data_IF_266664965661
#
_entry.id   IF_266664965661
#
_cell.length_a   1.000
_cell.length_b   1.000
_cell.length_c   1.000
_cell.angle_alpha   90.00
_cell.angle_beta   90.00
_cell.angle_gamma   90.00
#
_symmetry.space_group_name_H-M   'P 1'
#
loop_
_entity.id
_entity.type
_entity.pdbx_description
1 polymer ?
#
# COMPACT_ATOMS: atom_id res chain seq x y z
N UNK A 1 -18.23 1.83 -3.20
CA UNK A 1 -18.31 3.25 -3.77
C UNK A 1 -17.67 3.32 -5.04
N UNK A 2 -18.74 4.12 -5.67
CA UNK A 2 -17.47 3.60 -7.09
C UNK A 2 -18.04 5.92 -7.39
N UNK A 3 -18.50 6.68 -6.51
CA UNK A 3 -18.57 8.56 -6.71
C UNK A 3 -17.49 9.23 -6.85
N UNK A 4 -16.62 9.19 -6.16
CA UNK A 4 -15.20 9.78 -6.57
C UNK A 4 -14.50 9.69 -8.00
N UNK A 5 -14.77 7.96 -8.27
CA UNK A 5 -14.41 7.77 -9.54
C UNK A 5 -14.68 8.50 -10.61
N UNK A 6 -16.15 8.18 -10.74
CA UNK A 6 -17.15 8.86 -11.62
C UNK A 6 -17.25 10.50 -11.46
N UNK A 7 -16.62 11.19 -10.27
CA UNK A 7 -16.41 12.45 -10.68
C UNK A 7 -15.09 12.54 -11.10
N UNK A 8 -14.10 12.44 -10.90
CA UNK A 8 -12.84 12.23 -11.68
C UNK A 8 -12.66 11.90 -13.13
N UNK A 9 -13.53 10.65 -13.46
CA UNK A 9 -13.85 10.25 -14.84
C UNK A 9 -14.76 11.91 -15.69
N UNK A 10 -15.56 12.53 -14.68
CA UNK A 10 -16.41 13.62 -15.28
C UNK A 10 -15.73 14.74 -15.63
N UNK A 11 -14.68 15.29 -14.76
CA UNK A 11 -13.99 16.14 -15.16
C UNK A 11 -12.96 15.74 -15.95
N UNK A 12 -12.25 14.48 -15.99
CA UNK A 12 -11.13 14.28 -17.10
C UNK A 12 -11.81 14.53 -18.71
N UNK A 13 -12.47 13.67 -18.95
CA UNK A 13 -13.63 14.11 -20.07
C UNK A 13 -13.61 15.48 -20.17
N UNK A 14 -14.04 16.44 -19.79
CA UNK A 14 -14.70 17.62 -19.61
C UNK A 14 -13.49 18.39 -20.44
N UNK A 15 -12.10 18.22 -19.32
CA UNK A 15 -10.94 19.26 -19.86
C UNK A 15 -10.08 18.24 -21.15
N UNK A 16 -10.58 16.94 -21.21
CA UNK A 16 -9.62 16.69 -22.82
C UNK A 16 -10.52 17.69 -23.68
N UNK A 17 -11.98 17.24 -23.60
CA UNK A 17 -12.59 18.18 -24.46
C UNK A 17 -12.49 19.23 -24.73
N UNK A 18 -11.96 20.19 -24.02
CA UNK A 18 -12.01 21.85 -24.03
C UNK A 18 -10.99 21.75 -24.33
N UNK A 19 -9.96 21.37 -24.36
CA UNK A 19 -8.49 21.51 -24.94
C UNK A 19 -8.30 21.01 -26.34
N UNK A 20 -9.24 19.85 -26.46
CA UNK A 20 -8.65 19.01 -27.83
C UNK A 20 -7.60 18.08 -27.55
N UNK A 21 -7.22 17.46 -26.51
CA UNK A 21 -6.50 16.54 -26.22
C UNK A 21 -6.72 15.06 -26.17
N UNK A 22 -6.24 14.25 -26.10
CA UNK A 22 -6.02 12.54 -26.24
C UNK A 22 -5.92 12.44 -24.13
N UNK A 23 -6.85 11.55 -24.10
CA UNK A 23 -7.17 11.19 -22.72
C UNK A 23 -6.88 9.68 -22.70
N UNK A 24 -6.17 9.48 -21.13
CA UNK A 24 -5.95 7.87 -21.69
C UNK A 24 -6.08 7.64 -19.68
N UNK A 25 -6.61 6.25 -20.21
CA UNK A 25 -7.66 5.55 -18.73
C UNK A 25 -6.14 4.70 -17.99
N UNK A 26 -5.75 5.33 -16.64
CA UNK A 26 -4.69 4.93 -16.06
C UNK A 26 -5.44 3.43 -14.89
N UNK A 27 -4.94 2.25 -14.40
CA UNK A 27 -4.99 2.08 -13.60
C UNK A 27 -4.49 2.34 -11.87
N UNK A 28 -4.80 2.97 -10.93
CA UNK A 28 -4.52 3.38 -10.24
C UNK A 28 -3.25 2.97 -9.58
N UNK A 29 -3.03 1.15 -9.14
CA UNK A 29 -2.37 1.06 -8.59
C UNK A 29 -0.77 1.00 -9.27
N UNK A 30 -1.12 0.87 -10.80
CA UNK A 30 0.22 0.90 -11.44
C UNK A 30 0.68 2.45 -11.49
N UNK A 31 -0.67 3.48 -11.65
CA UNK A 31 -0.19 4.96 -11.36
C UNK A 31 1.44 4.81 -10.05
N UNK A 32 1.14 4.23 -8.62
CA UNK A 32 2.03 4.10 -7.51
C UNK A 32 3.33 3.14 -8.23
N UNK A 33 3.40 2.31 -8.82
CA UNK A 33 4.11 1.89 -8.87
C UNK A 33 5.42 2.01 -10.49
N UNK A 34 4.84 2.63 -10.92
CA UNK A 34 5.51 3.11 -12.14
C UNK A 34 6.08 4.99 -11.73
N UNK A 35 5.33 5.58 -10.66
CA UNK A 35 5.69 6.40 -10.16
C UNK A 35 7.32 6.33 -9.15
N UNK A 36 6.95 5.10 -8.57
CA UNK A 36 7.55 4.93 -7.55
C UNK A 36 9.54 4.65 -8.05
N UNK A 37 9.05 3.48 -9.54
CA UNK A 37 10.26 3.21 -10.27
C UNK A 37 10.84 4.38 -10.48
N UNK A 38 10.41 5.09 -11.38
CA UNK A 38 10.66 6.58 -11.84
C UNK A 38 11.31 7.09 -11.01
N UNK A 39 11.21 8.27 -9.73
CA UNK A 39 12.05 8.67 -8.67
C UNK A 39 13.07 7.57 -8.00
N UNK A 40 12.67 6.27 -7.93
CA UNK A 40 13.71 5.63 -6.94
C UNK A 40 14.57 5.31 -8.36
N UNK A 41 14.92 5.18 -9.01
CA UNK A 41 15.73 4.26 -10.22
C UNK A 41 15.49 2.49 -10.08
N UNK A 42 14.21 2.20 -9.34
CA UNK A 42 14.43 0.45 -9.13
C UNK A 42 13.77 0.24 -10.47
N UNK A 43 14.78 -0.76 -11.23
CA UNK A 43 14.35 -1.37 -12.58
C UNK A 43 12.83 -2.30 -12.39
N UNK A 44 13.90 -3.08 -11.57
CA UNK A 44 12.58 -4.69 -10.97
C UNK A 44 12.32 -5.14 -9.92
N UNK A 45 11.73 -4.06 -8.93
CA UNK A 45 11.68 -4.22 -7.36
C UNK A 45 9.90 -5.18 -7.70
N UNK A 46 10.18 -6.02 -6.52
CA UNK A 46 9.12 -6.70 -5.75
C UNK A 46 8.71 -5.76 -4.83
N UNK A 47 7.04 -4.99 -5.54
CA UNK A 47 6.19 -4.18 -4.60
C UNK A 47 5.57 -4.53 -3.41
N UNK A 48 5.88 -3.82 -2.80
CA UNK A 48 4.54 -3.77 -1.66
C UNK A 48 3.86 -2.64 -1.60
N UNK A 49 2.47 -2.87 -1.73
CA UNK A 49 1.50 -1.87 -1.82
C UNK A 49 0.73 -2.05 -0.70
N UNK A 50 0.34 -1.04 -0.23
CA UNK A 50 0.09 -0.80 1.36
C UNK A 50 -0.59 0.91 1.52
N UNK A 51 -2.21 0.76 1.36
CA UNK A 51 -2.68 2.24 1.59
C UNK A 51 -3.77 1.80 2.52
N UNK A 52 -4.80 2.60 2.63
CA UNK A 52 -5.78 2.51 3.28
C UNK A 52 -6.92 1.44 2.77
N UNK A 53 -6.90 1.68 1.66
CA UNK A 53 -7.70 0.35 0.83
C UNK A 53 -7.25 -0.48 0.06
N UNK A 54 -5.81 -1.41 0.30
CA UNK A 54 -5.43 -2.39 -0.91
C UNK A 54 -3.56 -2.44 0.10
N UNK A 55 -3.31 -3.81 0.32
CA UNK A 55 -3.00 -4.44 0.74
C UNK A 55 -2.08 -5.92 -0.24
N UNK A 56 -1.26 -5.48 -0.89
CA UNK A 56 -0.72 -6.71 -2.15
C UNK A 56 0.94 -6.80 -1.94
N UNK A 57 0.77 -7.84 -2.48
CA UNK A 57 2.61 -7.94 -3.20
C UNK A 57 2.73 -8.18 -4.08
N UNK A 58 3.40 -7.17 -5.23
CA UNK A 58 3.18 -6.91 -6.64
C UNK A 58 4.66 -6.99 -7.47
N UNK A 59 4.68 -8.16 -8.64
CA UNK A 59 5.90 -8.34 -9.12
C UNK A 59 5.54 -8.40 -10.25
N UNK A 60 6.43 -7.84 -11.07
CA UNK A 60 6.24 -7.70 -12.84
C UNK A 60 6.67 -8.62 -13.55
N UNK A 61 5.76 -9.68 -14.58
CA UNK A 61 5.95 -10.77 -15.76
C UNK A 61 5.49 -10.79 -16.28
N UNK A 62 5.89 -11.09 -17.35
CA UNK A 62 5.09 -11.58 -19.07
C UNK A 62 4.52 -10.14 -19.13
N UNK A 63 5.26 -8.43 -19.10
CA UNK A 63 4.38 -7.29 -19.59
C UNK A 63 2.93 -6.94 -18.70
N UNK A 64 2.71 -7.82 -17.20
CA UNK A 64 2.06 -7.47 -17.23
C UNK A 64 2.27 -7.57 -14.93
N UNK A 65 1.76 -6.88 -13.61
CA UNK A 65 1.97 -6.59 -13.06
C UNK A 65 0.93 -7.34 -11.98
N UNK A 66 1.72 -9.03 -11.56
CA UNK A 66 1.47 -9.98 -10.80
C UNK A 66 0.55 -9.96 -9.63
N UNK A 67 0.01 -10.43 -8.46
CA UNK A 67 -0.10 -10.49 -7.12
C UNK A 67 0.43 -11.41 -6.84
N UNK A 68 1.42 -11.62 -6.23
CA UNK A 68 1.79 -12.42 -5.55
C UNK A 68 1.61 -13.28 -3.74
N UNK A 69 0.92 -12.04 -3.32
CA UNK A 69 0.19 -12.26 -2.07
C UNK A 69 -1.17 -10.99 -1.73
N UNK A 70 -1.35 -10.83 -1.28
CA UNK A 70 -2.97 -10.05 -0.62
C UNK A 70 -3.57 -9.88 0.52
N UNK A 71 -4.15 -9.08 1.17
CA UNK A 71 -4.77 -8.96 2.10
C UNK A 71 -6.04 -9.85 1.60
N UNK A 72 -6.62 -10.85 2.98
CA UNK A 72 -7.42 -11.63 2.40
C UNK A 72 -8.87 -11.21 3.05
N UNK A 73 -8.73 -10.25 4.03
CA UNK A 73 -10.14 -9.84 4.54
C UNK A 73 -9.68 -8.07 4.33
N UNK A 74 -9.24 -6.89 5.15
CA UNK A 74 -9.21 -5.53 5.10
C UNK A 74 -7.40 -4.99 5.04
N UNK A 75 -7.69 -3.61 4.13
CA UNK A 75 -5.71 -3.53 4.08
C UNK A 75 -5.43 -3.34 5.41
N UNK A 76 -4.45 -2.97 5.32
CA UNK A 76 -3.64 -2.37 6.69
C UNK A 76 -3.80 -1.25 6.76
N UNK A 77 -4.19 -0.45 6.16
CA UNK A 77 -4.29 1.17 6.42
C UNK A 77 -5.53 1.22 7.32
N UNK A 78 -6.39 0.41 6.62
CA UNK A 78 -8.15 0.28 7.10
C UNK A 78 -8.09 -0.28 8.64
N UNK A 79 -6.55 -1.49 9.02
CA UNK A 79 -6.89 -1.65 10.09
C UNK A 79 -6.45 -0.60 11.24
N UNK A 80 -5.24 0.23 10.74
CA UNK A 80 -4.52 1.26 11.51
C UNK A 80 -6.24 2.08 11.93
N UNK A 81 -6.25 2.38 10.53
CA UNK A 81 -7.82 3.33 10.61
C UNK A 81 -8.86 3.38 11.91
N UNK A 82 -9.38 1.73 11.75
CA UNK A 82 -10.02 1.28 13.17
C UNK A 82 -9.37 1.18 14.18
N UNK A 83 -8.55 0.54 14.27
CA UNK A 83 -7.44 0.98 15.33
C UNK A 83 -7.23 2.28 15.98
N UNK A 84 -6.93 3.15 15.42
CA UNK A 84 -7.07 4.60 15.77
C UNK A 84 -8.50 5.22 16.43
N UNK A 85 -9.55 4.62 15.81
CA UNK A 85 -10.46 4.92 16.39
C UNK A 85 -10.99 4.21 17.93
N UNK A 86 -10.90 3.13 17.86
CA UNK A 86 -10.97 2.12 18.97
C UNK A 86 -9.92 3.25 20.44
N UNK A 87 -9.18 3.90 19.89
CA UNK A 87 -8.07 4.78 21.06
C UNK A 87 -8.40 5.96 21.47
N UNK A 88 -9.44 6.25 20.27
CA UNK A 88 -9.96 7.73 19.72
C UNK A 88 -8.50 8.88 19.71
N UNK A 89 -7.75 8.42 18.84
CA UNK A 89 -6.80 9.04 18.42
C UNK A 89 -7.43 10.35 17.22
N UNK A 90 -6.78 10.81 17.35
CA UNK A 90 -6.96 12.44 15.80
C UNK A 90 -6.99 11.89 14.74
N UNK A 91 -7.67 12.51 13.91
CA UNK A 91 -7.38 12.13 12.27
C UNK A 91 -6.08 12.82 11.59
N UNK A 92 -5.73 13.51 12.51
CA UNK A 92 -5.00 14.92 12.11
C UNK A 92 -3.64 14.71 12.65
N UNK A 93 -2.71 14.47 11.98
CA UNK A 93 -2.25 14.69 10.60
C UNK A 93 -2.92 13.46 9.46
N UNK A 94 -2.91 12.20 10.41
CA UNK A 94 -3.11 10.88 9.72
C UNK A 94 -3.20 9.87 11.51
N UNK A 95 -4.43 9.01 11.16
CA UNK A 95 -4.57 8.20 11.96
C UNK A 95 -3.14 7.30 12.10
N UNK A 96 -2.37 7.10 10.77
CA UNK A 96 -1.26 5.76 11.13
C UNK A 96 -0.15 6.85 11.55
N UNK A 97 0.18 7.89 11.33
CA UNK A 97 1.19 9.01 12.19
C UNK A 97 1.11 8.84 13.42
N UNK A 98 -0.18 8.94 13.60
CA UNK A 98 -0.80 9.47 15.30
C UNK A 98 -0.12 7.93 16.12
N UNK A 99 -0.64 6.69 15.31
CA UNK A 99 -0.60 5.08 15.97
C UNK A 99 1.08 5.46 15.91
N UNK A 100 2.12 5.57 14.64
CA UNK A 100 3.48 5.69 14.90
C UNK A 100 4.07 5.89 16.23
N UNK A 101 3.52 7.95 16.48
CA UNK A 101 4.32 8.61 17.68
C UNK A 101 4.23 7.93 18.71
N UNK A 102 2.68 7.24 19.09
CA UNK A 102 2.44 6.37 20.72
C UNK A 102 3.25 5.67 20.56
N UNK A 103 3.20 4.69 19.20
CA UNK A 103 4.22 3.52 19.62
C UNK A 103 5.41 3.73 19.88
N UNK A 104 6.34 4.86 19.50
CA UNK A 104 7.42 4.85 19.86
C UNK A 104 7.80 5.69 21.44
N UNK A 105 6.83 5.23 22.57
CA UNK A 105 6.82 5.18 23.80
C UNK A 105 6.33 3.29 24.67
N UNK A 106 5.69 2.79 23.42
CA UNK A 106 5.05 1.62 23.78
C UNK A 106 6.88 0.74 23.77
N UNK A 107 6.44 0.08 24.89
CA UNK A 107 7.70 -0.53 25.48
C UNK A 107 7.34 -2.71 25.86
N UNK A 108 5.91 -3.00 25.69
CA UNK A 108 5.36 -4.17 26.06
C UNK A 108 4.77 -4.73 24.99
N UNK A 109 5.35 -5.92 24.60
CA UNK A 109 4.46 -6.44 23.19
C UNK A 109 3.44 -7.10 23.95
N UNK A 110 1.64 -6.70 24.04
CA UNK A 110 0.99 -7.62 23.88
C UNK A 110 0.77 -8.73 22.62
N UNK A 111 0.20 -9.59 23.38
CA UNK A 111 0.23 -11.08 22.23
C UNK A 111 -0.66 -10.78 21.64
N UNK A 112 -0.59 -10.91 20.38
CA UNK A 112 -1.57 -10.35 19.09
C UNK A 112 -1.91 -11.88 18.07
N UNK A 113 -2.72 -12.12 17.40
CA UNK A 113 -2.56 -13.29 16.88
C UNK A 113 -1.36 -12.75 15.32
N UNK A 114 -0.87 -14.00 14.95
CA UNK A 114 0.08 -13.64 13.85
C UNK A 114 -0.67 -14.35 12.57
N UNK A 115 -1.09 -13.67 11.58
CA UNK A 115 -2.28 -14.60 10.88
C UNK A 115 -1.39 -14.33 9.11
N UNK A 116 -0.47 -15.31 8.91
CA UNK A 116 0.24 -15.62 7.24
C UNK A 116 -0.40 -16.72 6.72
N UNK A 117 -0.71 -16.53 5.79
CA UNK A 117 -1.10 -17.88 5.11
C UNK A 117 -0.35 -18.35 3.90
N UNK A 118 -0.03 -18.70 3.87
CA UNK A 118 1.14 -18.50 2.19
C UNK A 118 2.31 -17.22 1.89
N UNK A 119 1.27 -16.66 0.87
CA UNK A 119 1.77 -15.36 0.62
C UNK A 119 0.80 -14.38 1.29
N UNK A 120 -0.31 -14.89 1.53
CA UNK A 120 -1.28 -13.48 1.87
C UNK A 120 -1.67 -13.43 3.34
N UNK A 121 -2.47 -12.14 3.84
CA UNK A 121 -2.38 -12.14 5.45
C UNK A 121 -3.97 -12.04 5.68
N UNK A 122 -4.28 -11.87 6.83
CA UNK A 122 -5.53 -11.00 7.14
C UNK A 122 -5.20 -10.67 8.33
N UNK A 123 -5.79 -8.91 8.84
CA UNK A 123 -5.86 -8.04 9.93
C UNK A 123 -6.86 -8.45 10.68
N UNK A 124 -8.14 -8.53 10.35
CA UNK A 124 -9.21 -8.24 10.93
C UNK A 124 -9.16 -9.23 12.15
N UNK A 125 -8.50 -10.32 12.36
CA UNK A 125 -8.37 -11.13 13.23
C UNK A 125 -8.05 -10.55 15.29
N UNK A 126 -6.92 -9.27 14.63
CA UNK A 126 -5.72 -8.84 14.88
C UNK A 126 -6.60 -7.78 15.83
N UNK A 127 -7.47 -6.93 14.63
CA UNK A 127 -8.62 -5.71 15.17
C UNK A 127 -9.31 -6.55 16.60
N UNK A 128 -10.11 -7.65 16.41
CA UNK A 128 -11.00 -8.00 17.36
C UNK A 128 -10.45 -8.62 18.04
N UNK A 129 -9.72 -8.63 17.98
CA UNK A 129 -8.88 -9.60 19.58
C UNK A 129 -8.23 -8.61 20.45
N UNK A 130 -7.58 -7.19 19.65
CA UNK A 130 -7.51 -5.91 20.80
C UNK A 130 -8.87 -5.24 21.27
N UNK A 131 -9.80 -5.69 20.50
CA UNK A 131 -11.19 -4.74 20.86
C UNK A 131 -12.05 -5.50 21.87
N UNK A 132 -11.53 -6.82 21.83
CA UNK A 132 -12.58 -7.58 23.00
C UNK A 132 -11.39 -7.84 24.46
N UNK A 133 -10.14 -7.39 24.39
CA UNK A 133 -9.68 -7.16 25.48
C UNK A 133 -9.14 -6.11 25.87
N UNK A 134 -8.89 -5.12 25.52
CA UNK A 134 -8.68 -3.60 25.24
C UNK A 134 -8.99 -3.24 26.84
N UNK A 135 -10.20 -3.32 27.30
CA UNK A 135 -10.86 -2.99 28.59
C UNK A 135 -10.21 -3.20 29.32
N UNK A 136 -10.08 -4.87 29.41
CA UNK A 136 -9.31 -5.57 30.57
C UNK A 136 -7.69 -4.75 31.09
N UNK A 137 -7.48 -5.17 29.46
CA UNK A 137 -5.82 -4.83 29.37
C UNK A 137 -5.78 -2.76 30.30
N UNK A 138 -6.38 -2.22 29.34
CA UNK A 138 -6.40 -0.95 30.54
C UNK A 138 -6.68 -0.95 31.34
N UNK A 139 -7.83 -1.62 32.34
CA UNK A 139 -8.29 -1.30 33.56
C UNK A 139 -7.21 -2.31 34.32
N UNK A 140 -6.70 -3.22 34.27
CA UNK A 140 -5.73 -4.00 34.91
C UNK A 140 -4.35 -3.45 34.61
N UNK A 141 -3.47 -2.89 33.72
CA UNK A 141 -2.68 -1.49 33.23
C UNK A 141 -2.07 -2.43 32.77
N UNK A 142 -2.13 -3.70 32.11
CA UNK A 142 -1.48 -4.26 32.05
C UNK A 142 -0.52 -4.09 30.36
N UNK A 143 -1.02 -3.44 29.56
CA UNK A 143 -0.98 -2.62 28.66
C UNK A 143 -1.68 -1.48 28.55
N UNK A 144 -0.47 -0.24 28.50
CA UNK A 144 -1.24 1.00 28.20
C UNK A 144 -1.53 1.37 26.55
N UNK A 145 -2.12 2.22 25.93
CA UNK A 145 -2.24 2.31 24.61
C UNK A 145 -1.11 2.95 23.92
N UNK A 146 -0.13 3.20 24.55
CA UNK A 146 1.38 3.03 23.49
C UNK A 146 1.51 1.65 23.28
N UNK A 147 2.00 0.94 24.49
CA UNK A 147 1.58 -0.51 23.61
C UNK A 147 1.08 -1.17 23.28
N UNK A 148 -0.02 -1.13 23.17
CA UNK A 148 -0.75 -1.24 21.83
C UNK A 148 -0.23 -0.88 20.52
N UNK A 149 0.08 0.21 20.64
CA UNK A 149 -0.29 1.25 18.77
C UNK A 149 1.89 0.12 18.65
N UNK A 150 2.69 0.64 19.38
CA UNK A 150 3.91 -0.67 19.37
C UNK A 150 3.53 -2.07 19.20
N UNK A 151 2.96 -2.60 19.81
CA UNK A 151 2.43 -4.06 19.76
C UNK A 151 1.87 -4.19 18.21
N UNK A 152 0.77 -3.35 17.87
CA UNK A 152 0.25 -3.57 16.88
C UNK A 152 1.20 -3.38 15.70
N UNK A 153 2.07 -2.60 15.33
CA UNK A 153 3.12 -2.22 14.38
C UNK A 153 4.19 -3.17 14.38
N UNK A 154 4.47 -3.85 15.14
CA UNK A 154 5.92 -4.73 15.32
C UNK A 154 4.97 -6.26 14.24
N UNK A 155 3.91 -6.16 15.33
CA UNK A 155 3.61 -7.68 14.56
C UNK A 155 2.78 -7.39 13.31
N UNK A 156 2.11 -6.43 12.93
CA UNK A 156 1.33 -5.89 11.48
C UNK A 156 2.74 -6.10 10.19
N UNK A 157 3.60 -5.10 10.68
CA UNK A 157 4.75 -5.08 9.86
C UNK A 157 5.94 -6.16 9.51
N UNK A 158 5.77 -7.13 10.37
CA UNK A 158 6.80 -8.29 10.60
C UNK A 158 5.76 -8.98 9.45
N UNK A 159 4.25 -9.34 9.71
CA UNK A 159 3.68 -10.04 8.78
C UNK A 159 3.67 -9.74 7.14
N UNK A 160 4.03 -8.23 7.09
CA UNK A 160 4.37 -7.76 5.77
C UNK A 160 5.82 -7.80 5.20
N UNK A 161 6.17 -8.09 5.94
CA UNK A 161 8.20 -8.32 5.71
C UNK A 161 8.20 -9.50 5.15
N UNK A 162 7.25 -10.44 6.13
CA UNK A 162 7.31 -11.98 6.04
C UNK A 162 6.76 -12.35 4.55
N UNK A 163 5.91 -11.81 4.04
CA UNK A 163 5.23 -12.49 2.50
C UNK A 163 5.92 -11.40 2.04
N UNK A 164 6.20 -10.20 1.83
CA UNK A 164 7.07 -9.95 0.69
C UNK A 164 8.38 -10.65 0.97
N UNK A 165 9.54 -10.68 2.13
CA UNK A 165 10.30 -12.07 1.61
C UNK A 165 10.10 -13.10 0.86
N UNK A 166 9.44 -13.65 1.26
CA UNK A 166 9.03 -14.97 0.65
C UNK A 166 8.45 -14.56 -1.47
N UNK A 167 7.85 -13.20 -1.34
CA UNK A 167 7.84 -13.33 -2.59
C UNK A 167 8.83 -13.20 -3.26
N UNK A 168 9.45 -12.01 -2.53
CA UNK A 168 11.02 -12.39 -3.33
C UNK A 168 11.80 -13.26 -3.65
N UNK A 169 11.83 -14.07 -2.77
CA UNK A 169 12.45 -15.39 -2.82
C UNK A 169 12.32 -16.64 -4.10
N UNK A 170 10.67 -16.38 -4.28
CA UNK A 170 9.43 -16.95 -5.91
C UNK A 170 9.90 -16.13 -6.81
N UNK A 171 10.06 -14.79 -6.61
CA UNK A 171 10.24 -14.09 -8.17
C UNK A 171 11.62 -13.61 -8.50
N UNK A 172 12.77 -14.26 -7.40
CA UNK A 172 14.04 -14.36 -7.46
C UNK A 172 14.41 -12.72 -7.48
N UNK A 173 13.68 -11.88 -6.85
CA UNK A 173 14.26 -10.24 -6.81
C UNK A 173 14.97 -10.02 -6.19
N UNK A 174 15.96 -9.15 -5.91
CA UNK A 174 16.96 -8.49 -5.17
C UNK A 174 16.27 -6.64 -4.74
N UNK A 175 15.48 -6.24 -5.22
CA UNK A 175 15.02 -5.33 -4.78
C UNK A 175 13.33 -4.70 -4.28
N UNK A 176 13.47 -4.01 -3.29
CA UNK A 176 12.19 -4.27 -2.69
C UNK A 176 11.38 -2.36 -3.02
N UNK A 177 10.31 -2.40 -3.46
CA UNK A 177 9.59 -1.12 -3.57
C UNK A 177 7.93 -0.85 -2.50
N UNK A 178 8.72 -0.06 -1.40
CA UNK A 178 7.54 0.47 -0.85
C UNK A 178 6.20 1.22 -1.55
N UNK A 179 5.68 1.25 -1.66
CA UNK A 179 4.51 2.32 -2.27
C UNK A 179 2.93 2.25 -1.41
N UNK A 180 2.19 3.36 -1.40
CA UNK A 180 0.71 3.68 -0.54
C UNK A 180 1.33 4.48 0.36
N UNK A 181 0.08 4.70 1.01
CA UNK A 181 0.59 5.98 2.26
C UNK A 181 0.37 5.30 3.63
N UNK A 182 0.99 3.70 3.98
CA UNK A 182 1.22 3.13 5.31
C UNK A 182 2.86 3.05 5.00
N UNK A 183 2.74 3.05 3.44
CA UNK A 183 4.60 2.76 3.26
C UNK A 183 5.42 3.70 3.38
N UNK A 184 4.48 5.42 4.27
CA UNK A 184 5.56 6.17 4.80
C UNK A 184 6.03 6.07 5.96
N UNK A 185 5.55 4.88 6.28
CA UNK A 185 6.06 4.75 7.90
C UNK A 185 7.21 4.13 8.29
N UNK A 186 8.14 5.19 9.32
CA UNK A 186 9.53 4.36 9.07
C UNK A 186 10.05 3.59 10.01
N UNK A 187 8.95 2.59 10.75
CA UNK A 187 8.95 1.16 11.31
C UNK A 187 9.31 0.45 10.70
N UNK A 188 7.86 0.36 9.58
CA UNK A 188 7.55 -0.15 8.25
C UNK A 188 9.23 -0.57 7.36
N UNK A 189 9.45 0.99 7.01
CA UNK A 189 10.24 1.10 6.20
C UNK A 189 12.10 0.58 7.27
N UNK A 190 12.15 0.85 7.96
CA UNK A 190 13.60 0.21 9.20
C UNK A 190 13.22 -0.91 8.95
N UNK A 191 12.34 -2.01 9.65
CA UNK A 191 12.13 -3.22 9.23
C UNK A 191 12.68 -4.17 8.06
N UNK A 192 12.02 -3.54 7.04
CA UNK A 192 12.24 -3.78 5.71
C UNK A 192 13.76 -3.48 5.00
N UNK A 193 14.51 -2.46 5.58
CA UNK A 193 15.92 -2.34 5.29
C UNK A 193 16.34 -3.23 6.26
N UNK A 194 16.54 -3.93 7.56
CA UNK A 194 17.23 -4.85 8.02
C UNK A 194 16.55 -6.38 7.13
N UNK A 195 15.78 -6.62 6.72
CA UNK A 195 15.61 -8.10 5.75
C UNK A 195 16.68 -7.82 4.65
N UNK A 196 15.98 -6.45 4.15
CA UNK A 196 16.79 -6.44 2.33
C UNK A 196 18.22 -6.31 2.60
N UNK A 197 18.55 -6.07 4.14
CA UNK A 197 20.15 -6.21 4.40
C UNK A 197 20.95 -7.42 4.17
N UNK A 198 19.70 -7.84 5.01
CA UNK A 198 20.41 -9.42 5.42
C UNK A 198 20.38 -10.50 4.43
N UNK A 199 19.38 -10.03 3.02
CA UNK A 199 19.32 -10.79 1.89
C UNK A 199 20.31 -10.60 0.86
N UNK A 200 21.09 -9.40 0.99
CA UNK A 200 21.82 -8.36 0.02
C UNK A 200 20.82 -8.11 -0.97
N UNK A 201 19.79 -7.46 -0.93
CA UNK A 201 18.40 -6.42 -1.55
C UNK A 201 18.08 -5.02 -1.21
N UNK A 202 17.96 -4.20 -2.15
CA UNK A 202 17.84 -2.89 -2.06
C UNK A 202 16.36 -2.63 -1.66
N UNK A 203 16.27 -1.86 -0.48
CA UNK A 203 14.98 -1.13 -0.52
C UNK A 203 15.23 0.09 -1.19
N UNK A 204 13.72 0.56 -1.91
CA UNK A 204 13.43 1.66 -2.31
C UNK A 204 12.17 2.04 -1.71
N UNK A 205 11.70 2.92 -1.22
CA UNK A 205 11.35 3.50 -0.26
C UNK A 205 10.77 5.42 -0.10
N UNK A 206 10.08 5.60 -0.21
CA UNK A 206 9.87 7.43 -0.61
C UNK A 206 8.98 7.89 0.09
N UNK A 207 9.31 9.17 0.19
CA UNK A 207 8.65 9.86 1.84
C UNK A 207 7.12 9.97 1.06
N UNK A 208 6.98 11.01 1.80
CA UNK A 208 4.66 11.30 1.61
C UNK A 208 4.77 11.92 0.51
N UNK A 209 5.07 12.75 -0.45
CA UNK A 209 5.17 13.42 -1.44
C UNK A 209 5.03 12.39 -2.76
N UNK A 210 5.48 11.51 -2.32
CA UNK A 210 5.22 10.48 -3.74
C UNK A 210 4.33 8.90 -3.36
N UNK A 211 4.49 9.08 -1.77
CA UNK A 211 3.93 7.53 -1.16
C UNK A 211 2.68 7.39 -1.36
N UNK A 212 2.23 8.75 -1.31
CA UNK A 212 0.83 8.85 -1.35
C UNK A 212 -0.23 9.58 -2.06
N UNK A 213 -1.38 9.42 -2.56
CA UNK A 213 -2.23 9.68 -3.59
C UNK A 213 -2.09 10.73 -3.97
N UNK A 214 -1.46 11.09 -5.31
CA UNK A 214 -0.77 11.95 -6.09
C UNK A 214 -1.29 12.06 -7.69
N UNK A 215 -1.82 12.96 -7.73
CA UNK A 215 -2.32 13.66 -9.56
C UNK A 215 -0.69 13.42 -10.67
N UNK A 216 0.19 13.31 -10.08
CA UNK A 216 1.39 13.24 -11.05
C UNK A 216 1.97 11.93 -11.45
N UNK A 217 1.56 10.76 -10.33
CA UNK A 217 1.73 9.36 -10.35
C UNK A 217 0.62 8.96 -11.68
N UNK A 218 -1.24 9.52 -11.48
CA UNK A 218 -1.54 9.54 -12.88
C UNK A 218 -0.84 9.57 -14.08
N UNK A 219 -0.28 10.82 -14.27
CA UNK A 219 0.29 11.64 -14.93
C UNK A 219 1.46 10.64 -15.61
N UNK A 220 2.29 10.32 -15.22
CA UNK A 220 3.27 9.46 -15.52
C UNK A 220 2.96 8.24 -15.97
N UNK A 221 2.33 7.49 -15.06
CA UNK A 221 1.63 5.97 -15.68
C UNK A 221 0.94 6.34 -17.44
N UNK A 222 0.23 7.39 -17.08
CA UNK A 222 -0.36 7.79 -18.55
C UNK A 222 0.60 8.32 -19.63
N UNK A 223 1.66 8.98 -19.20
CA UNK A 223 2.58 9.47 -20.45
C UNK A 223 3.35 8.03 -20.60
N UNK A 224 3.70 7.21 -19.82
CA UNK A 224 4.43 5.66 -20.50
C UNK A 224 3.34 5.60 -21.13
N UNK A 225 2.25 4.73 -20.83
CA UNK A 225 1.19 4.28 -21.46
C UNK A 225 0.65 4.76 -23.08
N UNK A 226 0.81 6.17 -22.84
CA UNK A 226 0.64 7.40 -24.37
C UNK A 226 1.76 6.83 -25.42
N UNK A 227 2.72 7.01 -24.65
CA UNK A 227 3.99 6.98 -25.55
C UNK A 227 4.15 5.90 -26.70
N UNK A 228 3.50 4.55 -25.99
CA UNK A 228 2.94 3.49 -26.73
C UNK A 228 2.33 2.81 -27.70
N UNK A 229 1.02 3.41 -27.01
CA UNK A 229 -0.27 2.92 -27.47
C UNK A 229 -1.45 4.45 -27.50
N UNK A 230 -0.92 5.33 -27.31
CA UNK A 230 -1.50 6.71 -27.84
C UNK A 230 -2.83 6.66 -26.37
N UNK A 231 -4.13 7.48 -27.55
CA UNK A 231 -5.04 7.83 -26.29
C UNK A 231 -5.83 6.78 -26.20
N UNK A 232 -6.72 6.72 -24.93
CA UNK A 232 -7.95 5.53 -24.74
C UNK A 232 -9.11 6.05 -25.84
N UNK A 233 -9.69 5.18 -26.35
CA UNK A 233 -10.74 5.62 -27.32
C UNK A 233 -11.58 5.71 -26.13
N UNK A 234 -12.40 7.26 -26.64
CA UNK A 234 -13.40 7.83 -26.03
C UNK A 234 -14.74 6.87 -24.90
N UNK A 235 -15.23 6.38 -25.83
CA UNK A 235 -15.55 5.05 -25.37
C UNK A 235 -15.75 4.08 -24.43
N UNK A 236 -14.47 3.74 -24.04
CA UNK A 236 -13.91 2.86 -22.92
C UNK A 236 -12.88 4.04 -21.80
N UNK A 237 -13.46 5.31 -21.97
CA UNK A 237 -12.48 6.03 -20.58
C UNK A 237 -14.17 5.92 -19.42
N UNK A 238 -13.87 4.97 -19.27
CA UNK A 238 -15.41 4.23 -17.98
C UNK A 238 -14.26 4.58 -16.26
N UNK A 239 -15.44 4.38 -15.24
CA UNK A 239 -14.83 4.25 -14.18
C UNK A 239 -14.69 2.64 -14.10
N UNK A 240 -13.60 1.84 -13.54
CA UNK A 240 -13.42 0.21 -13.28
C UNK A 240 -13.46 0.42 -12.03
N UNK A 241 -14.19 -0.06 -10.87
CA UNK A 241 -14.51 0.26 -9.17
C UNK A 241 -13.58 -1.08 -9.04
N UNK A 242 -13.54 -2.19 -9.77
CA UNK A 242 -12.33 -3.47 -8.99
C UNK A 242 -11.61 -3.48 -10.24
N UNK A 243 -10.55 -2.16 -10.15
CA UNK A 243 -9.35 -2.77 -11.73
C UNK A 243 -8.25 -3.52 -11.16
N UNK A 244 -8.23 -4.67 -11.42
CA UNK A 244 -7.23 -5.51 -11.25
C UNK A 244 -5.79 -5.40 -11.74
N UNK A 245 -4.67 -5.38 -11.22
CA UNK A 245 -3.67 -4.95 -11.37
C UNK A 245 -2.77 -5.84 -12.27
N UNK A 246 -3.35 -7.21 -12.19
CA UNK A 246 -2.48 -7.89 -12.96
C UNK A 246 -3.55 -7.80 -14.88
N UNK A 247 -5.12 -7.68 -14.73
CA UNK A 247 -5.64 -7.65 -16.13
C UNK A 247 -4.95 -6.25 -17.00
N UNK A 248 -4.12 -5.70 -16.26
CA UNK A 248 -3.56 -4.67 -17.08
C UNK A 248 -2.05 -5.12 -18.19
N UNK A 249 -1.98 -4.51 -19.10
CA UNK A 249 -1.22 -5.01 -20.40
C UNK A 249 -0.12 -3.49 -20.32
N UNK A 250 0.79 -3.98 -19.88
CA UNK A 250 1.88 -2.91 -19.50
C UNK A 250 3.20 -3.03 -21.10
N UNK A 251 2.80 -2.24 -21.76
CA UNK A 251 3.31 -2.48 -23.07
C UNK A 251 4.82 -1.63 -23.13
N UNK A 252 4.90 -0.74 -22.22
CA UNK A 252 5.94 0.13 -21.90
C UNK A 252 7.33 -0.66 -21.38
N UNK A 253 7.15 -1.59 -21.06
CA UNK A 253 8.43 -1.93 -19.93
C UNK A 253 8.04 -3.45 -21.02
N UNK A 254 9.54 -3.89 -21.14
CA UNK A 254 10.20 -5.33 -22.02
C UNK A 254 10.59 -6.48 -20.71
#
# INVERSE_FOLDING_TARGET
MGAPLTVAALVARTVAQLYNKPIVSVNHCIGHIEMGRLITGSENPTVLYVSGGNTQIIAYSRQRYRIFGETIDIAVGNCLDRFARLLKLSNDPSPGYNIEQLAKKGEKLAPLPYVVKGMDVSFSGILSHIEEHYSKWVDTKAFTPEDLCFSLQETVFAMLIEITERAMAHVRSNEVLIVGGVGCNERLQEMMSVMCKERNATLYATDERFCIDNGVMIAVAGLLQYKREGGTPWTQTTCVQRYRTDDVHVSWRE
#
